data_IF_431728666311
#
_entry.id   IF_431728666311
#
_cell.length_a   1.000
_cell.length_b   1.000
_cell.length_c   1.000
_cell.angle_alpha   90.00
_cell.angle_beta   90.00
_cell.angle_gamma   90.00
#
_symmetry.space_group_name_H-M   'P 1'
#
loop_
_entity.id
_entity.type
_entity.pdbx_description
1 polymer ?
#
# COMPACT_ATOMS: atom_id res chain seq x y z
N UNK A 1 -8.89 -14.34 9.31
CA UNK A 1 -9.13 -13.46 8.26
C UNK A 1 -9.85 -12.27 8.87
N UNK A 2 -8.65 -11.37 8.47
CA UNK A 2 -9.37 -9.64 8.84
C UNK A 2 -10.00 -8.91 7.51
N UNK A 3 -10.15 -9.40 6.77
CA UNK A 3 -10.69 -9.34 5.45
C UNK A 3 -11.68 -10.22 4.94
N UNK A 4 -12.72 -9.76 4.43
CA UNK A 4 -13.46 -10.87 3.56
C UNK A 4 -14.85 -10.29 3.22
N UNK A 5 -15.51 -10.53 2.02
CA UNK A 5 -16.79 -9.74 1.48
C UNK A 5 -17.69 -9.10 2.26
N UNK A 6 -18.10 -10.48 3.61
CA UNK A 6 -19.07 -9.56 4.43
C UNK A 6 -18.37 -8.31 5.12
N UNK A 7 -17.59 -8.59 6.10
CA UNK A 7 -16.71 -7.69 6.56
C UNK A 7 -16.95 -6.67 5.90
N UNK A 8 -16.18 -6.33 4.47
CA UNK A 8 -16.37 -5.16 3.48
C UNK A 8 -17.58 -4.71 3.38
N UNK A 9 -18.30 -5.74 3.34
CA UNK A 9 -20.34 -4.64 3.24
C UNK A 9 -20.50 -4.05 4.83
N UNK A 10 -19.99 -4.89 5.63
CA UNK A 10 -20.37 -4.05 7.37
C UNK A 10 -19.04 -2.46 7.00
N UNK A 11 -18.20 -2.58 6.98
CA UNK A 11 -17.69 -1.64 6.64
C UNK A 11 -17.63 -0.59 5.42
N UNK A 12 -18.32 -0.79 5.31
CA UNK A 12 -19.25 -0.32 4.08
C UNK A 12 -17.57 0.29 2.86
N UNK A 13 -17.05 -0.81 2.70
CA UNK A 13 -16.38 -0.53 1.60
C UNK A 13 -16.75 -0.15 -0.13
N UNK A 14 -16.19 0.49 -1.10
CA UNK A 14 -16.49 1.02 -1.97
C UNK A 14 -15.78 0.28 -2.91
N UNK A 15 -13.92 0.18 -2.39
CA UNK A 15 -12.85 -0.52 -3.00
C UNK A 15 -12.16 -0.93 -2.26
N UNK A 16 -11.61 -2.18 -2.63
CA UNK A 16 -10.42 -2.81 -1.94
C UNK A 16 -9.24 -2.94 -3.00
N UNK A 17 -7.96 -2.72 -2.76
CA UNK A 17 -6.59 -3.28 -3.29
C UNK A 17 -7.03 -4.72 -2.81
N UNK A 18 -6.12 -6.06 -4.28
CA UNK A 18 -6.14 -7.75 -4.13
C UNK A 18 -4.89 -7.64 -4.35
N UNK A 19 -3.63 -7.87 -2.88
CA UNK A 19 -2.04 -7.90 -3.40
C UNK A 19 -1.75 -9.37 -3.33
N UNK A 20 -1.52 -9.62 -4.61
CA UNK A 20 -0.69 -11.16 -4.87
C UNK A 20 0.41 -10.60 -4.41
N UNK A 21 0.85 -11.10 -2.97
CA UNK A 21 1.87 -11.28 -2.71
C UNK A 21 3.01 -12.24 -2.52
N UNK A 22 4.37 -12.06 -2.69
CA UNK A 22 5.24 -13.11 -2.78
C UNK A 22 6.39 -13.10 -2.16
N UNK A 23 6.51 -14.13 -1.28
CA UNK A 23 8.05 -14.20 -0.57
C UNK A 23 8.97 -14.89 -1.28
N UNK A 24 9.45 -13.74 -1.51
CA UNK A 24 11.02 -14.56 -2.71
C UNK A 24 11.70 -15.72 -2.26
N UNK A 25 11.49 -15.53 -0.79
CA UNK A 25 12.24 -17.02 -0.52
C UNK A 25 11.77 -18.41 -0.76
N UNK A 26 10.22 -17.98 0.14
CA UNK A 26 9.64 -19.41 -0.18
C UNK A 26 8.71 -19.64 -1.59
N UNK A 27 8.69 -18.99 -2.47
CA UNK A 27 9.21 -19.21 -3.94
C UNK A 27 10.11 -19.90 -4.56
N UNK A 28 11.05 -19.98 -3.87
CA UNK A 28 11.90 -20.82 -4.19
C UNK A 28 11.98 -20.97 -5.80
N UNK A 29 12.55 -19.91 -6.40
CA UNK A 29 13.28 -19.33 -7.49
C UNK A 29 12.20 -19.75 -8.14
N UNK A 30 10.84 -19.77 -8.08
CA UNK A 30 9.51 -19.52 -8.99
C UNK A 30 8.36 -18.86 -8.75
N UNK A 31 8.87 -17.62 -8.21
CA UNK A 31 8.23 -16.18 -7.89
C UNK A 31 7.24 -16.05 -9.28
N UNK A 32 7.16 -15.68 -10.55
CA UNK A 32 6.47 -15.67 -11.43
C UNK A 32 5.43 -16.46 -11.44
N UNK A 33 5.86 -18.00 -11.27
CA UNK A 33 4.72 -19.13 -11.49
C UNK A 33 3.68 -18.87 -9.93
N UNK A 34 4.11 -19.07 -8.83
CA UNK A 34 3.64 -18.78 -8.07
C UNK A 34 2.85 -17.12 -8.02
N UNK A 35 2.78 -16.54 -8.28
CA UNK A 35 1.90 -15.38 -8.19
C UNK A 35 1.04 -15.54 -9.46
N UNK A 36 1.69 -16.16 -10.57
CA UNK A 36 0.51 -16.78 -11.67
C UNK A 36 -0.53 -17.48 -10.78
N UNK A 37 -0.54 -18.74 -9.92
CA UNK A 37 -1.08 -19.21 -8.77
C UNK A 37 -2.21 -18.48 -7.99
N UNK A 38 -1.74 -17.47 -7.69
CA UNK A 38 -2.30 -16.49 -7.05
C UNK A 38 -3.61 -15.27 -7.62
N UNK A 39 -3.11 -15.41 -9.34
CA UNK A 39 -3.58 -14.56 -9.90
C UNK A 39 -5.31 -15.06 -10.56
N UNK A 40 -4.91 -16.64 -10.27
CA UNK A 40 -5.90 -17.55 -11.29
C UNK A 40 -7.27 -17.80 -9.48
N UNK A 41 -6.15 -17.78 -8.63
CA UNK A 41 -7.59 -17.97 -7.70
C UNK A 41 -7.92 -16.80 -7.48
N UNK A 42 -7.50 -15.27 -7.63
CA UNK A 42 -8.09 -13.77 -7.15
C UNK A 42 -9.48 -14.18 -8.70
N UNK A 43 -9.25 -14.52 -9.97
CA UNK A 43 -10.06 -14.77 -10.42
C UNK A 43 -11.56 -15.73 -10.64
N UNK A 44 -10.68 -16.58 -10.11
CA UNK A 44 -11.82 -17.39 -9.48
C UNK A 44 -12.74 -17.07 -8.57
N UNK A 45 -12.20 -16.53 -7.39
CA UNK A 45 -12.80 -15.62 -6.14
C UNK A 45 -14.21 -14.39 -7.26
N UNK A 46 -13.29 -14.05 -7.54
CA UNK A 46 -13.83 -12.76 -8.29
C UNK A 46 -15.16 -13.24 -9.08
N UNK A 47 -14.90 -14.23 -10.15
CA UNK A 47 -16.39 -14.86 -10.59
C UNK A 47 -17.37 -15.69 -10.09
N UNK A 48 -16.39 -16.61 -8.71
CA UNK A 48 -17.55 -16.43 -8.07
C UNK A 48 -18.60 -15.75 -7.18
N UNK A 49 -18.17 -14.38 -6.88
CA UNK A 49 -19.13 -13.15 -6.47
C UNK A 49 -19.03 -12.08 -7.34
N UNK A 50 -19.30 -12.29 -8.38
CA UNK A 50 -19.49 -10.95 -9.29
C UNK A 50 -21.12 -10.49 -9.36
N UNK A 51 -22.08 -10.43 -8.69
CA UNK A 51 -22.97 -10.20 -8.14
C UNK A 51 -22.74 -8.91 -6.83
N UNK A 52 -21.70 -9.36 -6.06
CA UNK A 52 -20.94 -8.68 -5.39
C UNK A 52 -19.85 -7.52 -5.03
N UNK A 53 -19.01 -7.84 -6.03
CA UNK A 53 -17.42 -6.96 -6.29
C UNK A 53 -17.52 -7.20 -7.78
N UNK A 54 -16.97 -6.23 -8.24
CA UNK A 54 -16.62 -6.13 -9.94
C UNK A 54 -14.62 -5.42 -9.85
N UNK A 55 -14.13 -6.55 -10.89
CA UNK A 55 -13.02 -6.24 -11.25
C UNK A 55 -12.77 -4.66 -11.66
N UNK A 56 -10.99 -4.14 -11.20
CA UNK A 56 -11.02 -2.55 -11.96
C UNK A 56 -9.73 -3.04 -13.20
N UNK A 57 -10.20 -2.47 -13.92
CA UNK A 57 -8.88 -2.49 -15.08
C UNK A 57 -9.03 -0.97 -15.57
N UNK A 58 -9.68 0.32 -15.23
CA UNK A 58 -9.73 1.37 -15.23
C UNK A 58 -10.42 2.50 -14.58
N UNK A 59 -10.46 3.53 -14.39
CA UNK A 59 -11.22 4.42 -13.09
C UNK A 59 -12.53 4.12 -13.59
N UNK A 60 -13.33 4.22 -15.14
CA UNK A 60 -14.70 3.86 -15.19
C UNK A 60 -15.32 2.67 -14.62
N UNK A 61 -14.45 1.05 -14.67
CA UNK A 61 -14.70 0.01 -14.06
C UNK A 61 -15.45 0.71 -12.73
N UNK A 62 -14.66 1.34 -11.68
CA UNK A 62 -15.06 2.00 -10.40
C UNK A 62 -16.25 2.62 -10.58
N UNK A 63 -16.63 3.48 -11.35
CA UNK A 63 -18.29 4.20 -11.46
C UNK A 63 -19.02 3.19 -11.67
N UNK A 64 -18.66 2.02 -12.91
CA UNK A 64 -19.61 1.26 -13.35
C UNK A 64 -20.07 0.15 -11.73
N UNK A 65 -18.75 -0.23 -11.41
CA UNK A 65 -19.37 -0.99 -10.16
C UNK A 65 -20.01 -0.20 -9.19
N UNK A 66 -20.13 1.07 -8.84
CA UNK A 66 -21.05 1.56 -8.13
C UNK A 66 -22.50 1.57 -8.47
N UNK A 67 -22.44 2.64 -9.59
CA UNK A 67 -23.86 2.19 -10.52
C UNK A 67 -24.79 0.67 -10.11
N UNK A 68 -23.68 -0.08 -10.01
CA UNK A 68 -24.83 -1.37 -9.95
C UNK A 68 -24.77 -2.02 -8.60
N UNK A 69 -24.20 -1.18 -7.95
CA UNK A 69 -24.62 -1.65 -5.95
C UNK A 69 -23.19 -2.60 -5.48
N UNK A 70 -21.77 -2.84 -6.62
CA UNK A 70 -21.31 -3.79 -6.28
C UNK A 70 -20.05 -2.83 -5.61
N UNK A 71 -18.69 -3.35 -4.85
CA UNK A 71 -17.65 -3.04 -4.81
C UNK A 71 -16.82 -3.41 -5.68
N UNK A 72 -15.36 -2.84 -5.65
CA UNK A 72 -14.84 -2.61 -6.80
C UNK A 72 -13.32 -3.32 -6.02
N UNK A 73 -12.48 -4.21 -7.13
CA UNK A 73 -11.59 -5.11 -6.51
C UNK A 73 -10.14 -4.42 -7.28
N UNK A 74 -9.22 -3.97 -7.19
CA UNK A 74 -8.10 -3.49 -7.67
C UNK A 74 -7.10 -4.33 -7.59
N UNK A 75 -6.70 -5.18 -8.44
CA UNK A 75 -5.60 -6.29 -8.22
C UNK A 75 -4.15 -5.75 -8.12
N UNK A 76 -3.70 -5.82 -7.49
CA UNK A 76 -2.26 -5.00 -7.19
C UNK A 76 -1.34 -6.78 -7.25
N UNK A 77 0.37 -6.63 -7.38
CA UNK A 77 1.03 -7.27 -6.82
C UNK A 77 2.23 -6.32 -6.27
N UNK A 78 2.53 -7.20 -4.95
CA UNK A 78 3.05 -7.24 -3.93
C UNK A 78 4.81 -7.64 -3.77
N UNK A 79 5.35 -7.04 -4.45
CA UNK A 79 6.84 -7.84 -4.79
C UNK A 79 7.39 -7.87 -6.15
N UNK A 80 7.68 -6.96 -6.56
CA UNK A 80 8.70 -6.79 -8.25
C UNK A 80 9.24 -7.55 -8.60
N UNK A 81 9.72 -8.17 -7.86
CA UNK A 81 10.92 -9.75 -8.03
C UNK A 81 10.25 -10.40 -8.93
N UNK A 82 9.04 -10.73 -8.85
CA UNK A 82 7.91 -11.83 -9.56
C UNK A 82 8.11 -11.53 -11.06
N UNK A 83 9.00 -10.30 -11.92
CA UNK A 83 8.72 -9.78 -12.80
C UNK A 83 10.36 -10.15 -13.17
N UNK A 84 10.91 -10.81 -12.03
CA UNK A 84 12.60 -11.68 -12.98
C UNK A 84 13.68 -10.14 -13.26
N UNK A 85 13.49 -8.96 -13.25
CA UNK A 85 13.71 -7.93 -13.87
C UNK A 85 13.29 -7.73 -15.31
N UNK A 86 12.56 -8.66 -16.01
CA UNK A 86 12.26 -8.26 -17.18
C UNK A 86 10.78 -7.69 -17.53
N UNK A 87 10.75 -6.96 -18.44
CA UNK A 87 9.48 -5.64 -18.13
C UNK A 87 8.86 -6.52 -18.96
N UNK A 88 8.93 -7.55 -19.92
CA UNK A 88 7.76 -8.12 -20.56
C UNK A 88 6.86 -8.94 -19.89
N UNK A 89 7.26 -9.58 -18.52
CA UNK A 89 6.30 -9.89 -17.36
C UNK A 89 5.13 -9.04 -16.73
N UNK A 90 5.99 -7.27 -16.33
CA UNK A 90 5.45 -5.99 -16.12
C UNK A 90 4.24 -6.33 -17.16
N UNK A 91 4.57 -6.37 -18.48
CA UNK A 91 3.55 -5.90 -19.96
C UNK A 91 2.05 -6.84 -19.40
N UNK A 92 2.26 -8.28 -19.02
CA UNK A 92 1.77 -9.45 -19.12
C UNK A 92 1.00 -9.40 -17.77
N UNK A 93 1.67 -8.54 -16.75
CA UNK A 93 0.54 -8.62 -15.93
C UNK A 93 -0.23 -7.71 -15.95
N UNK A 94 0.05 -6.48 -16.24
CA UNK A 94 -0.82 -5.36 -16.65
C UNK A 94 -2.09 -5.78 -17.94
N UNK A 95 -1.91 -6.69 -18.43
CA UNK A 95 -2.54 -7.08 -19.67
C UNK A 95 -3.51 -8.13 -19.10
N UNK A 96 -3.09 -8.74 -18.13
CA UNK A 96 -3.55 -10.06 -17.17
C UNK A 96 -4.49 -8.67 -15.52
N UNK A 97 -4.73 -7.44 -15.94
CA UNK A 97 -5.74 -7.04 -15.15
C UNK A 97 -4.82 -6.03 -13.74
N UNK A 98 -3.22 -6.20 -13.70
CA UNK A 98 -2.67 -5.73 -12.12
C UNK A 98 -2.50 -4.16 -12.69
N UNK A 99 -2.57 -3.75 -11.69
CA UNK A 99 -2.65 -2.00 -11.90
C UNK A 99 -2.19 -1.36 -10.94
N UNK A 100 -0.95 -2.06 -10.09
CA UNK A 100 -0.24 -1.39 -8.69
C UNK A 100 0.76 -2.50 -8.76
N UNK A 101 1.60 -1.97 -8.58
CA UNK A 101 3.15 -3.10 -7.91
C UNK A 101 3.90 -2.13 -7.18
N UNK A 102 4.09 -3.27 -6.59
CA UNK A 102 5.06 -2.74 -5.17
C UNK A 102 6.33 -2.99 -5.88
N UNK A 103 7.73 -2.63 -5.56
CA UNK A 103 8.87 -2.50 -6.55
C UNK A 103 9.68 -3.80 -5.83
N UNK A 104 9.54 -3.73 -4.58
CA UNK A 104 10.15 -4.60 -3.37
C UNK A 104 9.46 -5.04 -2.06
N UNK A 105 9.62 -6.33 -1.35
CA UNK A 105 9.16 -6.53 -0.04
C UNK A 105 10.21 -5.99 0.56
N UNK A 106 10.79 -7.31 1.28
CA UNK A 106 11.65 -7.52 2.31
C UNK A 106 12.97 -7.84 1.90
N UNK A 107 13.28 -8.50 0.58
CA UNK A 107 14.36 -8.69 0.05
C UNK A 107 14.98 -7.87 -1.26
N UNK A 108 16.35 -7.75 -1.41
CA UNK A 108 16.46 -6.87 -2.44
C UNK A 108 16.36 -8.05 -3.72
N UNK A 109 15.88 -7.43 -4.97
CA UNK A 109 15.79 -7.89 -6.31
C UNK A 109 15.97 -7.26 -6.85
N UNK A 110 15.79 -7.68 -8.64
CA UNK A 110 16.76 -7.07 -9.39
C UNK A 110 16.04 -5.46 -10.08
N UNK A 111 15.14 -5.11 -9.00
CA UNK A 111 14.61 -3.62 -9.31
C UNK A 111 14.75 -2.71 -7.98
N UNK A 112 15.44 -3.01 -6.96
CA UNK A 112 15.58 -2.62 -5.94
C UNK A 112 15.80 -2.93 -4.50
N UNK A 113 15.94 -2.02 -3.41
CA UNK A 113 16.29 -2.57 -1.99
C UNK A 113 15.23 -2.67 -0.91
N UNK A 114 14.98 -3.11 -0.32
CA UNK A 114 14.14 -2.81 1.25
C UNK A 114 15.27 -1.96 2.17
N UNK A 115 14.62 -1.52 2.83
CA UNK A 115 15.71 -0.80 4.01
C UNK A 115 15.99 -1.95 4.51
N UNK A 116 17.62 -1.46 5.44
CA UNK A 116 18.71 -2.58 5.88
C UNK A 116 18.54 -2.88 6.91
N UNK A 117 18.45 -4.23 6.75
CA UNK A 117 18.23 -5.14 8.36
C UNK A 117 19.43 -5.67 8.45
N UNK A 118 19.96 -5.22 9.71
CA UNK A 118 20.95 -5.24 10.93
C UNK A 118 21.48 -6.06 11.89
N UNK A 119 22.17 -7.37 12.17
CA UNK A 119 22.14 -7.88 12.95
C UNK A 119 22.63 -7.41 14.30
N UNK A 120 22.57 -7.68 15.07
CA UNK A 120 22.35 -7.39 16.54
C UNK A 120 23.05 -8.30 16.99
N UNK A 121 23.85 -7.98 18.51
CA UNK A 121 25.01 -9.14 19.08
C UNK A 121 23.82 -10.05 19.58
N UNK A 122 23.10 -10.05 19.83
CA UNK A 122 21.75 -10.93 20.68
C UNK A 122 21.42 -11.80 19.93
N UNK A 123 21.74 -11.47 18.40
CA UNK A 123 21.05 -12.57 17.28
C UNK A 123 19.88 -11.75 16.95
N UNK A 124 19.20 -11.08 17.29
CA UNK A 124 17.80 -10.13 17.20
C UNK A 124 18.45 -9.44 15.80
N UNK A 125 17.39 -8.71 14.93
CA UNK A 125 17.47 -7.32 13.97
C UNK A 125 17.00 -6.38 14.42
N UNK A 126 17.65 -5.24 13.73
CA UNK A 126 17.37 -3.95 13.43
C UNK A 126 17.13 -3.61 12.55
N UNK A 127 15.87 -2.91 12.05
CA UNK A 127 15.75 -1.98 10.29
C UNK A 127 16.31 -0.82 10.82
N UNK A 128 16.58 -0.53 9.80
CA UNK A 128 17.52 0.96 9.36
C UNK A 128 17.00 1.32 7.99
N UNK A 129 17.14 2.72 8.22
CA UNK A 129 17.08 3.26 6.58
C UNK A 129 18.09 3.04 6.20
N UNK A 130 17.74 2.67 4.44
CA UNK A 130 19.04 2.97 3.63
C UNK A 130 18.77 4.19 2.63
N UNK A 131 19.68 4.76 2.69
CA UNK A 131 20.14 6.27 1.69
C UNK A 131 20.89 5.88 0.77
N UNK A 132 21.69 4.95 0.86
CA UNK A 132 22.81 4.58 -0.81
C UNK A 132 22.24 3.52 -1.98
N UNK A 133 21.67 2.67 -1.14
CA UNK A 133 21.32 1.60 -2.63
C UNK A 133 19.77 2.41 -3.08
N UNK A 134 19.82 2.89 -3.99
CA UNK A 134 18.84 3.29 -4.98
C UNK A 134 18.18 2.21 -5.97
N UNK A 135 17.48 3.07 -6.92
CA UNK A 135 16.78 1.74 -7.79
C UNK A 135 18.10 1.24 -8.64
N UNK A 136 17.86 -0.12 -9.71
CA UNK A 136 19.05 -0.66 -10.55
C UNK A 136 18.25 0.09 -11.53
N UNK A 137 19.42 -0.26 -12.51
CA UNK A 137 19.33 0.29 -13.83
C UNK A 137 17.72 -0.58 -14.30
N UNK A 138 17.59 -1.86 -14.47
CA UNK A 138 16.62 -2.43 -14.18
C UNK A 138 15.07 -2.05 -13.44
N UNK A 139 15.48 -1.81 -12.45
CA UNK A 139 14.33 -0.94 -11.63
C UNK A 139 13.90 0.67 -12.28
N UNK A 140 14.69 1.18 -12.73
CA UNK A 140 14.66 2.88 -13.29
C UNK A 140 13.70 2.43 -14.67
N UNK A 141 14.17 1.68 -15.71
CA UNK A 141 13.36 0.97 -16.94
C UNK A 141 12.32 0.39 -16.44
N UNK A 142 11.60 -0.06 -15.10
CA UNK A 142 10.57 -0.85 -14.82
C UNK A 142 9.40 0.56 -14.00
N UNK A 143 10.10 1.52 -13.64
CA UNK A 143 9.07 2.48 -12.96
C UNK A 143 8.73 3.27 -14.13
N UNK A 144 9.96 3.76 -15.22
CA UNK A 144 9.50 4.40 -16.51
C UNK A 144 8.30 3.26 -17.44
N UNK A 145 8.26 2.40 -17.22
CA UNK A 145 7.34 1.46 -18.21
C UNK A 145 5.65 1.37 -17.50
N UNK A 146 6.08 1.57 -16.21
CA UNK A 146 5.30 1.68 -15.23
C UNK A 146 4.11 2.92 -15.69
N UNK A 147 4.76 3.99 -15.55
CA UNK A 147 4.24 5.07 -15.53
C UNK A 147 3.73 5.13 -17.12
N UNK A 148 4.40 4.80 -17.75
CA UNK A 148 3.81 4.45 -19.49
C UNK A 148 2.46 3.56 -19.66
N UNK A 149 2.36 2.46 -18.27
CA UNK A 149 1.07 1.46 -19.02
C UNK A 149 -0.26 2.55 -18.42
N UNK A 150 0.29 2.96 -17.74
CA UNK A 150 -0.52 3.68 -16.35
C UNK A 150 -1.03 2.47 -15.11
N UNK A 151 -0.31 1.83 -14.90
CA UNK A 151 0.33 1.06 -13.81
C UNK A 151 0.80 2.03 -12.65
N UNK A 152 -0.03 2.00 -11.16
CA UNK A 152 0.46 2.71 -9.91
C UNK A 152 1.70 2.20 -9.66
N UNK A 153 2.37 3.38 -9.20
CA UNK A 153 3.70 2.69 -8.68
C UNK A 153 3.64 2.70 -7.39
N UNK A 154 3.73 1.53 -6.36
CA UNK A 154 4.00 1.35 -4.78
C UNK A 154 5.16 1.75 -4.25
N UNK A 155 5.52 2.38 -3.04
CA UNK A 155 6.50 2.81 -2.85
C UNK A 155 7.02 1.88 -1.52
N UNK A 156 5.65 1.37 -0.83
CA UNK A 156 5.52 0.62 0.38
C UNK A 156 6.63 -0.44 0.09
N UNK A 157 7.28 -0.54 1.31
CA UNK A 157 8.68 -1.52 1.41
C UNK A 157 10.31 -0.99 1.11
N UNK A 158 10.08 0.00 -0.33
CA UNK A 158 11.09 0.28 -0.85
C UNK A 158 11.79 1.38 0.12
N UNK A 159 13.57 1.32 0.38
CA UNK A 159 14.31 1.92 0.94
C UNK A 159 14.24 3.24 0.47
N UNK A 160 14.95 4.58 1.76
CA UNK A 160 15.00 5.73 1.12
C UNK A 160 15.04 6.07 -0.10
N UNK A 161 16.48 5.85 -0.45
CA UNK A 161 17.22 6.03 -1.64
C UNK A 161 16.25 5.78 -2.72
N UNK A 162 15.76 5.10 -2.69
CA UNK A 162 14.79 4.12 -4.07
C UNK A 162 14.17 4.96 -4.00
N UNK A 163 13.02 5.45 -3.20
CA UNK A 163 11.83 6.68 -3.29
C UNK A 163 12.61 7.70 -3.78
N UNK A 164 13.13 8.20 -3.48
CA UNK A 164 13.82 9.26 -3.85
C UNK A 164 13.91 9.34 -5.35
N UNK A 165 14.62 8.10 -5.91
CA UNK A 165 14.69 7.66 -7.47
C UNK A 165 13.45 7.43 -8.07
N UNK A 166 12.75 7.00 -7.74
CA UNK A 166 11.14 6.94 -7.96
C UNK A 166 10.62 8.47 -8.19
N UNK A 167 11.00 9.41 -7.48
CA UNK A 167 10.60 10.85 -7.39
C UNK A 167 11.57 11.47 -8.79
N UNK A 168 12.40 10.57 -9.16
CA UNK A 168 13.62 11.61 -10.40
C UNK A 168 12.81 10.79 -11.33
N UNK A 169 12.64 10.18 -11.41
CA UNK A 169 12.14 8.76 -13.12
C UNK A 169 10.95 9.03 -13.29
N UNK A 170 9.84 9.60 -12.43
CA UNK A 170 8.23 9.39 -12.57
C UNK A 170 7.92 11.16 -12.54
N UNK A 171 6.61 11.15 -13.57
CA UNK A 171 5.84 12.35 -13.55
C UNK A 171 4.74 11.84 -12.80
N UNK A 172 4.02 11.30 -13.01
CA UNK A 172 2.59 11.14 -12.71
C UNK A 172 2.37 10.89 -11.01
N UNK A 173 1.47 10.94 -10.20
CA UNK A 173 1.20 10.52 -9.03
C UNK A 173 1.72 8.82 -8.55
N UNK A 174 2.31 8.85 -7.53
CA UNK A 174 2.14 7.14 -6.98
C UNK A 174 1.65 7.20 -6.06
N UNK A 175 1.45 6.17 -5.15
CA UNK A 175 1.49 5.69 -3.72
C UNK A 175 2.62 4.61 -2.44
N UNK A 176 2.29 5.71 -1.60
CA UNK A 176 2.59 4.43 -0.31
C UNK A 176 1.75 4.03 0.42
N UNK A 177 1.21 2.87 -0.17
CA UNK A 177 -0.05 1.70 -0.33
C UNK A 177 -0.41 1.43 1.32
N UNK A 178 0.69 1.20 2.08
CA UNK A 178 0.81 1.15 3.46
C UNK A 178 2.23 1.53 4.67
N UNK A 179 1.94 2.79 4.84
CA UNK A 179 3.37 3.43 5.31
C UNK A 179 2.50 4.73 5.95
N UNK A 180 3.35 4.87 6.90
CA UNK A 180 2.91 5.83 8.04
C UNK A 180 3.74 7.24 7.70
N UNK A 181 3.88 7.71 9.40
CA UNK A 181 5.16 8.77 9.38
C UNK A 181 5.80 8.67 10.38
N UNK A 182 7.32 8.83 10.05
CA UNK A 182 8.38 8.37 10.50
C UNK A 182 8.31 9.17 11.72
N UNK A 183 8.04 10.60 11.83
CA UNK A 183 8.14 11.19 13.29
C UNK A 183 7.37 10.88 13.94
N UNK A 184 6.38 10.08 13.99
CA UNK A 184 5.12 9.61 14.66
C UNK A 184 5.87 8.38 15.42
N UNK A 185 6.66 7.10 14.42
CA UNK A 185 7.29 6.00 14.95
C UNK A 185 8.48 5.77 13.99
N UNK A 186 9.82 5.56 14.66
CA UNK A 186 10.77 5.49 14.04
C UNK A 186 11.11 4.70 13.15
N UNK A 187 10.03 3.47 12.78
CA UNK A 187 10.42 2.75 11.95
C UNK A 187 11.03 2.72 10.47
N UNK A 188 11.91 2.39 9.73
CA UNK A 188 11.80 2.87 8.40
C UNK A 188 10.97 2.43 7.55
N UNK A 189 10.19 1.84 7.60
CA UNK A 189 8.79 1.53 6.71
C UNK A 189 8.18 2.72 6.97
N UNK A 190 8.12 3.70 7.65
CA UNK A 190 7.33 5.20 7.82
C UNK A 190 8.42 6.13 7.03
N UNK A 191 7.45 7.26 6.50
CA UNK A 191 7.80 8.19 5.50
C UNK A 191 8.22 9.48 6.26
N UNK A 192 9.64 9.61 5.65
CA UNK A 192 10.21 10.86 6.80
C UNK A 192 9.25 12.36 6.32
N UNK A 193 9.49 13.24 6.61
CA UNK A 193 8.05 14.43 6.67
C UNK A 193 8.39 14.93 4.95
N UNK A 194 9.47 14.99 4.48
CA UNK A 194 10.18 15.48 3.52
C UNK A 194 9.99 14.44 2.27
N UNK A 195 9.69 13.54 2.28
CA UNK A 195 8.89 12.41 1.48
C UNK A 195 7.54 12.31 1.35
N UNK A 196 7.14 12.56 2.18
CA UNK A 196 5.59 13.25 2.53
C UNK A 196 5.21 14.48 1.77
N UNK A 197 6.18 15.32 2.35
CA UNK A 197 6.09 17.08 2.10
C UNK A 197 5.78 16.60 -0.07
N UNK A 198 7.01 15.96 -0.39
CA UNK A 198 7.09 15.75 -1.82
C UNK A 198 6.12 14.68 -2.57
N UNK A 199 5.55 13.70 -1.84
CA UNK A 199 4.26 13.15 -2.17
C UNK A 199 3.36 13.39 -2.50
N UNK A 200 3.29 14.31 -1.39
CA UNK A 200 1.82 15.31 -1.47
C UNK A 200 2.06 16.46 -2.77
N UNK A 201 3.22 16.98 -3.02
CA UNK A 201 3.16 18.12 -3.93
C UNK A 201 3.58 17.28 -5.69
N UNK A 202 4.10 16.14 -5.15
CA UNK A 202 3.44 15.31 -6.56
C UNK A 202 1.97 14.86 -6.96
N UNK A 203 1.04 14.83 -5.71
CA UNK A 203 -0.61 14.45 -5.81
C UNK A 203 -0.91 13.32 -5.35
N UNK A 204 0.59 12.54 -4.93
CA UNK A 204 0.22 10.93 -4.69
C UNK A 204 -0.47 10.82 -2.98
N UNK A 205 -0.53 9.79 -2.70
CA UNK A 205 -1.23 9.71 -1.41
C UNK A 205 -0.87 8.03 -0.69
N UNK A 206 -0.48 7.78 0.76
CA UNK A 206 -0.23 7.23 1.67
C UNK A 206 -1.38 6.89 2.71
N UNK A 207 -1.20 5.42 2.05
CA UNK A 207 -2.04 4.89 3.13
C UNK A 207 -1.74 4.58 4.78
N UNK A 208 -2.64 4.53 5.43
CA UNK A 208 -2.14 4.62 6.93
C UNK A 208 -2.28 3.32 7.55
N UNK A 209 -1.04 2.54 7.49
CA UNK A 209 -0.95 1.06 7.81
C UNK A 209 -1.21 0.96 9.38
N UNK A 210 -2.05 -0.06 9.49
CA UNK A 210 -2.23 -0.56 10.88
C UNK A 210 -1.57 -1.59 11.83
N UNK A 211 -0.32 -1.62 11.15
CA UNK A 211 0.73 -2.35 11.43
C UNK A 211 1.25 -1.64 13.21
N UNK A 212 1.00 -2.25 14.23
CA UNK A 212 1.87 -1.39 15.54
C UNK A 212 3.08 -1.08 15.55
N UNK A 213 4.12 -1.66 14.75
CA UNK A 213 5.16 -1.47 15.11
C UNK A 213 5.51 -0.15 14.14
N UNK A 214 4.70 0.19 12.59
CA UNK A 214 4.72 1.22 12.10
C UNK A 214 3.67 2.74 13.35
N UNK A 215 2.72 2.45 13.82
CA UNK A 215 2.12 3.41 14.68
C UNK A 215 2.83 4.21 15.82
N UNK A 216 3.56 3.26 16.35
CA UNK A 216 4.34 3.66 17.62
C UNK A 216 5.79 3.11 18.37
N UNK A 217 6.63 3.61 18.63
CA UNK A 217 7.89 2.98 19.31
C UNK A 217 7.28 2.24 20.45
N UNK A 218 7.40 1.30 21.30
CA UNK A 218 7.61 0.77 22.31
C UNK A 218 8.30 0.74 23.37
N UNK A 219 8.07 0.76 24.73
CA UNK A 219 9.06 0.52 25.39
C UNK A 219 9.28 -0.66 26.27
N UNK A 220 9.85 -1.30 26.14
CA UNK A 220 10.36 -2.66 27.36
C UNK A 220 8.99 -3.08 27.69
N UNK A 221 8.41 -4.40 27.31
CA UNK A 221 7.40 -4.79 28.18
C UNK A 221 6.37 -4.21 28.07
N UNK A 222 6.25 -2.87 27.16
CA UNK A 222 5.13 -2.30 26.75
C UNK A 222 4.15 -3.47 25.97
N UNK A 223 2.38 -3.10 26.45
CA UNK A 223 1.39 -4.07 25.24
C UNK A 223 1.72 -3.25 24.12
N UNK A 224 1.99 -4.41 23.14
CA UNK A 224 1.76 -3.39 21.48
C UNK A 224 0.45 -3.88 21.09
N UNK A 225 0.22 -2.48 21.45
CA UNK A 225 -1.96 -2.52 20.66
C UNK A 225 -1.66 -1.13 19.38
N UNK A 226 -2.04 -1.58 18.37
CA UNK A 226 -2.28 -0.98 17.00
C UNK A 226 -4.14 -0.33 18.02
N UNK A 227 -3.70 0.95 18.11
CA UNK A 227 -4.70 1.44 18.31
C UNK A 227 -5.42 2.97 17.85
N UNK A 228 -6.67 2.58 17.04
CA UNK A 228 -6.78 4.02 16.13
C UNK A 228 -6.59 5.64 16.95
N UNK A 229 -6.46 5.66 17.88
CA UNK A 229 -6.25 6.90 18.30
C UNK A 229 -4.66 7.42 17.94
N UNK A 230 -3.66 6.44 17.66
CA UNK A 230 -2.08 6.56 17.15
C UNK A 230 -2.21 6.85 15.38
N UNK A 231 -3.74 5.67 14.80
CA UNK A 231 -3.63 6.13 13.91
C UNK A 231 -4.17 7.90 13.02
N UNK A 232 -4.90 8.27 14.27
CA UNK A 232 -5.14 9.29 13.91
C UNK A 232 -4.47 10.58 14.26
N UNK A 233 -3.58 9.97 15.20
CA UNK A 233 -2.46 11.15 15.15
C UNK A 233 -1.70 11.21 14.28
N UNK A 234 -1.23 10.13 13.35
CA UNK A 234 -0.54 9.80 12.09
C UNK A 234 -0.99 11.05 11.51
N UNK A 235 -2.29 10.82 11.23
CA UNK A 235 -3.33 11.85 10.11
C UNK A 235 -3.26 13.08 10.41
N UNK A 236 -3.14 13.53 11.80
CA UNK A 236 -2.51 15.19 11.81
C UNK A 236 -1.59 15.16 11.67
N UNK A 237 -0.38 14.45 12.08
CA UNK A 237 0.98 14.90 11.47
C UNK A 237 1.07 14.78 9.99
N UNK A 238 0.21 13.92 9.16
CA UNK A 238 0.68 14.09 7.62
C UNK A 238 -0.17 14.95 7.14
N UNK A 239 -1.17 15.43 7.72
CA UNK A 239 -2.49 16.24 7.06
C UNK A 239 -1.45 17.72 7.44
N UNK A 240 -0.76 18.23 8.66
CA UNK A 240 0.35 19.42 8.84
C UNK A 240 1.10 19.18 7.99
N UNK A 241 1.91 17.95 7.69
CA UNK A 241 3.40 18.38 6.59
C UNK A 241 2.66 18.56 5.35
N UNK A 242 1.42 17.44 4.10
CA UNK A 242 1.36 17.29 2.88
C UNK A 242 0.11 17.58 2.66
N UNK A 243 -0.63 18.00 3.59
CA UNK A 243 -2.13 18.33 3.34
C UNK A 243 -3.04 17.28 3.73
N UNK A 244 -4.46 17.22 4.35
CA UNK A 244 -5.36 16.36 3.83
C UNK A 244 -5.55 15.45 2.55
N UNK A 245 -5.19 16.09 1.46
CA UNK A 245 -4.90 15.25 0.05
C UNK A 245 -3.84 13.87 -0.08
N UNK A 246 -3.15 14.11 0.80
CA UNK A 246 -2.44 13.14 0.89
C UNK A 246 -2.38 11.70 1.65
N UNK A 247 -3.36 11.73 2.23
CA UNK A 247 -3.89 10.58 2.94
C UNK A 247 -4.92 9.51 2.92
N UNK A 248 -4.51 8.31 2.67
CA UNK A 248 -5.60 7.47 2.53
C UNK A 248 -5.64 6.32 3.49
N UNK A 249 -6.00 4.95 3.27
CA UNK A 249 -6.26 3.94 4.39
C UNK A 249 -5.82 2.94 3.23
N UNK A 250 -4.67 2.05 3.88
CA UNK A 250 -3.63 1.23 3.61
C UNK A 250 -3.80 -0.67 5.03
N UNK A 251 -4.68 -0.11 5.26
CA UNK A 251 -4.93 -1.21 6.40
C UNK A 251 -3.97 -2.41 6.46
N UNK A 252 -3.23 -2.94 5.41
CA UNK A 252 -2.86 -4.35 5.06
C UNK A 252 -2.81 -5.50 6.22
N UNK A 253 -4.25 -5.24 6.10
CA UNK A 253 -5.30 -6.53 6.57
C UNK A 253 -4.65 -7.73 6.13
N UNK A 254 -5.01 -9.07 6.94
CA UNK A 254 -4.47 -10.28 6.24
C UNK A 254 -3.08 -10.53 6.25
N UNK A 255 -2.07 -9.02 6.27
CA UNK A 255 -0.62 -9.29 5.60
C UNK A 255 -0.08 -8.97 7.01
N UNK A 256 -0.69 -7.95 8.40
CA UNK A 256 -0.18 -8.13 9.80
C UNK A 256 -0.72 -8.67 10.76
N UNK A 257 0.12 -8.95 11.91
CA UNK A 257 -0.37 -9.48 13.20
C UNK A 257 -0.31 -8.98 13.91
N UNK A 258 -0.79 -9.54 15.13
CA UNK A 258 -0.99 -8.65 16.62
C UNK A 258 -1.99 -8.34 17.07
N UNK A 259 -2.07 -7.52 18.21
CA UNK A 259 -3.37 -7.33 18.81
C UNK A 259 -4.11 -5.51 18.30
N UNK A 260 -5.11 -5.39 17.36
CA UNK A 260 -5.65 -4.42 16.95
C UNK A 260 -6.62 -4.20 17.14
N UNK A 261 -6.96 -2.62 17.76
CA UNK A 261 -8.51 -2.59 18.57
C UNK A 261 -9.32 -2.35 17.31
N UNK A 262 -8.72 -2.37 16.21
CA UNK A 262 -9.90 -2.26 14.90
C UNK A 262 -9.19 -3.35 13.99
N UNK A 263 -9.61 -4.57 14.47
CA UNK A 263 -9.05 -6.25 14.39
C UNK A 263 -9.82 -6.62 12.52
N UNK A 264 -10.62 -5.86 12.39
CA UNK A 264 -11.14 -6.30 10.94
C UNK A 264 -12.06 -5.34 10.09
N UNK A 265 -12.09 -5.72 8.98
CA UNK A 265 -12.51 -4.24 7.76
C UNK A 265 -14.09 -4.32 8.33
N UNK A 266 -14.94 -4.89 9.25
CA UNK A 266 -15.98 -4.83 9.43
C UNK A 266 -16.05 -3.23 10.53
N UNK A 267 -15.20 -2.89 10.93
CA UNK A 267 -14.84 -2.02 12.48
C UNK A 267 -14.31 -0.61 11.89
N UNK A 268 -14.27 -0.34 10.53
CA UNK A 268 -13.85 0.65 9.44
C UNK A 268 -14.64 2.01 10.14
N UNK A 269 -15.89 1.94 10.20
CA UNK A 269 -16.83 3.14 10.80
C UNK A 269 -15.83 3.47 12.10
N UNK A 270 -15.34 2.96 13.08
CA UNK A 270 -15.06 3.21 14.58
C UNK A 270 -13.49 4.44 13.92
N UNK A 271 -13.14 4.17 13.16
CA UNK A 271 -11.85 5.27 12.45
C UNK A 271 -12.56 6.22 12.38
N UNK A 272 -13.66 6.60 11.70
CA UNK A 272 -14.33 7.95 10.93
C UNK A 272 -14.70 8.52 12.09
N UNK A 273 -15.58 7.41 13.67
CA UNK A 273 -15.88 8.30 14.22
C UNK A 273 -14.58 8.84 15.38
N UNK A 274 -13.36 8.28 15.27
CA UNK A 274 -12.37 8.85 15.72
C UNK A 274 -11.66 9.97 15.83
N UNK A 275 -11.76 9.93 13.76
CA UNK A 275 -11.36 10.95 13.38
C UNK A 275 -12.49 12.36 13.31
N UNK A 276 -13.74 12.24 13.73
CA UNK A 276 -14.66 13.14 13.83
C UNK A 276 -14.71 13.56 15.24
N UNK A 277 -14.24 12.96 16.01
CA UNK A 277 -14.08 13.59 17.50
C UNK A 277 -12.34 14.17 17.83
N UNK A 278 -11.41 13.98 16.87
CA UNK A 278 -10.63 14.36 16.48
C UNK A 278 -10.25 15.92 15.92
N UNK A 279 -11.48 16.47 15.33
CA UNK A 279 -11.78 17.48 15.01
C UNK A 279 -11.69 17.29 13.25
N UNK A 280 -11.35 16.63 12.51
CA UNK A 280 -11.47 16.01 11.46
C UNK A 280 -13.34 16.35 10.80
N UNK A 281 -13.38 17.32 9.68
CA UNK A 281 -14.86 17.77 9.39
C UNK A 281 -15.18 16.31 8.18
N UNK A 282 -16.38 16.22 8.43
CA UNK A 282 -17.38 15.37 7.49
C UNK A 282 -16.42 15.26 6.10
N UNK A 283 -16.01 16.42 5.35
CA UNK A 283 -15.13 16.01 3.98
C UNK A 283 -13.48 15.89 4.04
N UNK A 284 -13.18 16.01 5.03
CA UNK A 284 -11.83 15.35 5.22
C UNK A 284 -11.87 14.44 5.38
N UNK A 285 -12.57 13.55 6.41
CA UNK A 285 -13.43 11.76 6.50
C UNK A 285 -13.54 11.96 5.33
N UNK A 286 -14.15 11.91 4.28
CA UNK A 286 -14.77 11.52 2.80
C UNK A 286 -13.29 11.21 2.22
N UNK A 287 -12.57 12.51 2.04
CA UNK A 287 -10.96 12.68 1.52
C UNK A 287 -10.21 11.38 1.64
N UNK A 288 -10.01 11.05 2.89
CA UNK A 288 -9.18 10.19 3.27
C UNK A 288 -9.46 8.72 3.15
N UNK A 289 -11.09 8.70 3.15
CA UNK A 289 -11.55 6.95 2.89
C UNK A 289 -11.79 6.52 1.57
N UNK A 290 -12.01 8.55 0.68
CA UNK A 290 -11.96 7.71 -1.03
C UNK A 290 -11.48 8.59 -2.16
N UNK A 291 -11.50 9.79 -1.69
CA UNK A 291 -11.60 10.91 -2.53
C UNK A 291 -10.12 10.93 -3.36
N UNK A 292 -9.30 10.44 -2.00
CA UNK A 292 -8.04 11.26 -2.39
C UNK A 292 -7.26 9.91 -3.03
N UNK A 293 -7.30 8.55 -3.14
CA UNK A 293 -6.81 7.41 -3.55
C UNK A 293 -7.74 7.53 -5.16
N UNK A 294 -9.11 7.81 -5.24
CA UNK A 294 -9.85 7.71 -6.36
C UNK A 294 -9.06 8.69 -7.60
N UNK A 295 -8.42 10.10 -6.89
CA UNK A 295 -8.27 11.36 -7.68
C UNK A 295 -6.83 10.57 -8.10
N UNK A 296 -6.15 9.26 -7.36
CA UNK A 296 -4.65 8.87 -8.12
C UNK A 296 -5.29 8.16 -8.79
N UNK A 297 -6.43 7.40 -8.64
CA UNK A 297 -6.71 6.42 -9.48
C UNK A 297 -7.33 7.30 -11.26
N UNK A 298 -7.94 7.72 -10.81
CA UNK A 298 -8.31 8.35 -12.39
C UNK A 298 -7.35 9.26 -13.24
N UNK A 299 -6.15 9.99 -12.16
CA UNK A 299 -5.19 10.31 -13.15
C UNK A 299 -4.39 9.54 -13.67
N UNK A 300 -4.04 7.98 -13.28
CA UNK A 300 -3.20 7.05 -13.73
C UNK A 300 -4.16 5.70 -14.53
N UNK A 301 -4.64 5.78 -13.89
CA UNK A 301 -5.56 4.51 -14.79
C UNK A 301 -6.32 4.72 -15.74
#
# INVERSE_FOLDING_TARGET
>A
MMLDLKKMQAGDYGLQNFALYVNLEQAKGRPFEFCMELLDTFYQEMEAHEDIIGIVRSYEDISRNWEQGRMSALLTVEEGGTCQGKTAFLRDFYRLGVRMMTLTWNFPNELAFPNARIAEEDGTFRMAPDTEHGLTDTGIAFVEEMERLGMIIDISHLNDAGIWDVFRHTRNPFVASHSNARAMASHPRNLTDDMIRALAERGGVMGINYCTAFLRDFGPGEEQLSRISDMVEHMKHIRKIGGIGCIGLGSDFDGISGNLEMGDAGKLPMLAHAMEREGFTPSEIEAVFCKNVLRVYKEVL
#
